data_IF_676543429529
#
_entry.id   IF_676543429529
#
_cell.length_a   1.000
_cell.length_b   1.000
_cell.length_c   1.000
_cell.angle_alpha   90.00
_cell.angle_beta   90.00
_cell.angle_gamma   90.00
#
_symmetry.space_group_name_H-M   'P 1'
#
loop_
_entity.id
_entity.type
_entity.pdbx_description
1 polymer ?
#
# COMPACT_ATOMS: atom_id res chain seq x y z
N UNK A 1 17.04 -29.40 -15.90
CA UNK A 1 17.14 -29.05 -14.62
C UNK A 1 16.52 -27.62 -14.21
N UNK A 2 15.72 -27.46 -13.42
CA UNK A 2 16.00 -25.74 -13.09
C UNK A 2 17.37 -25.41 -12.67
N UNK A 3 17.49 -23.94 -13.33
CA UNK A 3 18.48 -23.53 -12.14
C UNK A 3 18.23 -22.77 -10.98
N UNK A 4 18.53 -23.23 -10.11
CA UNK A 4 18.35 -22.69 -8.38
C UNK A 4 19.21 -21.19 -8.92
N UNK A 5 18.20 -20.30 -8.71
CA UNK A 5 18.17 -18.46 -8.67
C UNK A 5 19.42 -18.14 -7.60
N UNK A 6 20.68 -18.17 -8.11
CA UNK A 6 21.32 -17.45 -6.19
C UNK A 6 20.80 -16.11 -6.03
N UNK A 7 20.88 -16.58 -4.86
CA UNK A 7 20.26 -15.19 -3.82
C UNK A 7 21.27 -14.10 -4.67
N UNK A 8 20.71 -12.60 -4.92
CA UNK A 8 20.92 -11.59 -5.24
C UNK A 8 21.84 -10.86 -3.68
N UNK A 9 22.97 -10.65 -4.04
CA UNK A 9 23.70 -9.47 -3.11
C UNK A 9 23.30 -7.90 -3.67
N UNK A 10 23.25 -7.02 -2.11
CA UNK A 10 23.34 -5.75 -2.76
C UNK A 10 23.95 -5.22 -3.68
N UNK A 11 25.36 -5.63 -3.66
CA UNK A 11 26.45 -5.36 -4.61
C UNK A 11 26.24 -5.53 -5.47
N UNK A 12 25.39 -6.78 -6.27
CA UNK A 12 24.97 -6.88 -7.46
C UNK A 12 24.20 -6.31 -7.92
N UNK A 13 22.95 -5.85 -6.94
CA UNK A 13 22.13 -5.23 -7.57
C UNK A 13 22.55 -3.72 -8.12
N UNK A 14 23.26 -3.21 -7.19
CA UNK A 14 23.84 -1.87 -7.15
C UNK A 14 25.05 -1.33 -8.48
N UNK A 15 25.92 -3.05 -8.54
CA UNK A 15 26.29 -3.14 -9.87
C UNK A 15 25.64 -3.33 -11.02
N UNK A 16 24.86 -3.57 -11.10
CA UNK A 16 24.15 -4.09 -12.44
C UNK A 16 23.46 -2.87 -13.40
N UNK A 17 24.20 -2.53 -14.16
CA UNK A 17 24.32 -1.50 -15.60
C UNK A 17 22.92 -1.96 -16.13
N UNK A 18 22.61 -0.92 -17.20
CA UNK A 18 21.59 -0.78 -18.60
C UNK A 18 22.10 -1.62 -19.13
N UNK A 19 21.17 -1.93 -19.95
CA UNK A 19 21.75 -2.27 -21.56
C UNK A 19 21.22 -1.88 -22.68
N UNK A 20 20.64 -1.81 -23.72
CA UNK A 20 19.64 -1.62 -24.86
C UNK A 20 18.81 -2.39 -24.62
N UNK A 21 18.48 -3.23 -24.09
CA UNK A 21 16.99 -4.32 -23.40
C UNK A 21 16.48 -4.54 -22.13
N UNK A 22 15.37 -4.58 -21.72
CA UNK A 22 15.56 -4.71 -20.45
C UNK A 22 15.46 -5.95 -20.49
N UNK A 23 16.47 -6.77 -18.82
CA UNK A 23 16.96 -7.46 -18.78
C UNK A 23 16.45 -8.06 -17.23
N UNK A 24 16.68 -9.22 -16.72
CA UNK A 24 15.94 -9.64 -15.50
C UNK A 24 17.24 -10.34 -14.67
N UNK A 25 17.51 -10.21 -13.76
CA UNK A 25 18.19 -10.80 -12.86
C UNK A 25 17.43 -11.66 -11.86
N UNK A 26 17.50 -12.75 -11.45
CA UNK A 26 16.56 -13.55 -10.49
C UNK A 26 17.24 -13.52 -8.92
N UNK A 27 16.13 -13.68 -8.08
CA UNK A 27 16.53 -13.62 -6.35
C UNK A 27 16.21 -14.88 -5.96
N UNK A 28 15.24 -15.87 -6.52
CA UNK A 28 14.86 -17.13 -6.05
C UNK A 28 13.42 -16.80 -5.86
N UNK A 29 12.82 -17.75 -5.83
CA UNK A 29 11.32 -18.12 -5.76
C UNK A 29 10.20 -17.29 -6.17
N UNK A 30 10.37 -17.33 -7.46
CA UNK A 30 9.83 -16.27 -8.61
C UNK A 30 10.17 -14.50 -8.78
N UNK A 31 10.97 -14.23 -7.49
CA UNK A 31 11.37 -12.69 -7.40
C UNK A 31 12.71 -12.55 -8.35
N UNK A 32 12.56 -11.36 -9.31
CA UNK A 32 13.73 -10.94 -9.74
C UNK A 32 13.89 -9.45 -9.98
N UNK A 33 15.07 -9.17 -9.83
CA UNK A 33 15.06 -7.76 -10.35
C UNK A 33 14.85 -7.10 -11.91
N UNK A 34 14.33 -6.45 -12.12
CA UNK A 34 14.14 -6.00 -13.64
C UNK A 34 14.70 -4.43 -13.64
N UNK A 35 15.75 -4.58 -14.86
CA UNK A 35 16.63 -3.37 -15.30
C UNK A 35 16.15 -2.94 -16.52
N UNK A 36 15.68 -1.99 -16.76
CA UNK A 36 15.30 -1.22 -17.74
C UNK A 36 16.11 -0.38 -18.85
N UNK A 37 16.40 -0.33 -19.87
CA UNK A 37 17.39 0.13 -20.57
C UNK A 37 17.63 1.78 -19.68
N UNK A 38 16.47 2.68 -19.16
CA UNK A 38 16.89 3.83 -18.85
C UNK A 38 17.61 4.05 -17.34
N UNK A 39 18.06 2.61 -16.66
CA UNK A 39 18.82 2.50 -15.89
C UNK A 39 17.96 2.46 -14.37
N UNK A 40 16.43 1.93 -14.51
CA UNK A 40 15.33 1.67 -13.80
C UNK A 40 16.02 0.54 -13.46
N UNK A 41 15.39 0.38 -11.76
CA UNK A 41 15.48 -1.42 -11.33
C UNK A 41 14.01 -2.02 -10.32
N UNK A 42 13.79 -2.64 -11.26
CA UNK A 42 12.12 -2.79 -9.86
C UNK A 42 12.43 -3.99 -9.59
N UNK A 43 11.83 -4.12 -8.12
CA UNK A 43 11.81 -5.73 -8.03
C UNK A 43 10.26 -5.88 -8.44
N UNK A 44 9.72 -7.30 -9.17
CA UNK A 44 9.19 -8.06 -9.80
C UNK A 44 9.02 -9.30 -8.52
N UNK A 45 7.86 -9.88 -9.02
CA UNK A 45 7.37 -11.20 -8.16
C UNK A 45 6.86 -12.11 -9.57
N UNK A 46 6.98 -13.31 -10.29
CA UNK A 46 6.28 -14.28 -11.08
C UNK A 46 5.28 -14.59 -10.04
N UNK A 47 4.37 -15.00 -10.52
CA UNK A 47 3.49 -15.97 -9.74
C UNK A 47 2.15 -16.17 -10.55
N UNK A 48 1.50 -17.82 -10.02
CA UNK A 48 0.09 -18.07 -10.98
C UNK A 48 -0.81 -18.02 -9.81
N UNK A 49 -2.13 -17.58 -10.74
CA UNK A 49 -3.02 -16.94 -9.81
C UNK A 49 -3.72 -18.41 -9.84
N UNK A 50 -5.23 -18.61 -8.36
CA UNK A 50 -5.94 -19.75 -8.51
C UNK A 50 -6.12 -20.08 -9.71
N UNK A 51 -6.82 -19.47 -10.60
CA UNK A 51 -6.86 -19.48 -12.57
C UNK A 51 -5.77 -20.38 -12.95
N UNK A 52 -4.60 -20.43 -12.35
CA UNK A 52 -3.37 -21.08 -13.24
C UNK A 52 -2.86 -19.82 -13.69
N UNK A 53 -3.34 -18.64 -14.30
CA UNK A 53 -2.86 -17.40 -15.16
C UNK A 53 -1.60 -17.34 -14.35
N UNK A 54 -0.62 -16.89 -15.07
CA UNK A 54 0.40 -16.39 -15.04
C UNK A 54 0.26 -14.88 -14.97
N UNK A 55 0.65 -14.34 -13.47
CA UNK A 55 0.78 -12.53 -12.69
C UNK A 55 1.67 -12.29 -12.70
N UNK A 56 2.39 -10.89 -12.69
CA UNK A 56 3.48 -10.39 -11.83
C UNK A 56 2.77 -9.02 -10.70
N UNK A 57 3.79 -8.81 -9.56
CA UNK A 57 3.29 -8.14 -8.71
C UNK A 57 5.07 -7.63 -8.73
N UNK A 58 4.24 -6.13 -8.55
CA UNK A 58 5.96 -5.04 -8.52
C UNK A 58 6.05 -4.64 -7.12
N UNK A 59 7.00 -4.45 -6.65
CA UNK A 59 7.19 -4.72 -4.75
C UNK A 59 7.82 -3.09 -5.16
N UNK A 60 8.50 -2.22 -5.38
CA UNK A 60 8.56 -1.00 -5.76
C UNK A 60 10.08 -1.05 -6.51
N UNK A 61 10.68 0.17 -6.47
CA UNK A 61 11.94 0.38 -7.07
C UNK A 61 13.00 0.54 -6.35
N UNK A 62 14.33 0.38 -6.57
CA UNK A 62 15.43 0.38 -6.47
C UNK A 62 16.35 1.52 -6.49
N UNK A 63 16.85 2.29 -5.70
CA UNK A 63 17.21 1.54 -4.15
C UNK A 63 15.83 2.39 -2.85
N UNK A 64 14.70 2.52 -3.48
CA UNK A 64 13.50 3.28 -2.49
C UNK A 64 13.60 1.66 -1.72
N UNK A 65 13.60 0.54 -2.29
CA UNK A 65 13.34 -0.78 -1.62
C UNK A 65 14.32 -1.49 -1.83
N UNK A 66 15.12 -1.68 -0.88
CA UNK A 66 16.10 -3.10 -0.69
C UNK A 66 15.97 -4.17 -0.89
N UNK A 67 17.10 -5.21 -1.25
CA UNK A 67 16.54 -6.21 -1.11
C UNK A 67 16.27 -7.46 0.10
N UNK A 68 16.60 -6.40 1.19
CA UNK A 68 15.48 -7.25 2.19
C UNK A 68 14.25 -7.12 2.41
N UNK A 69 13.87 -5.71 2.12
CA UNK A 69 12.69 -5.22 1.99
C UNK A 69 12.17 -6.29 1.20
N UNK A 70 12.04 -5.94 -0.58
CA UNK A 70 12.22 -6.93 -1.32
C UNK A 70 11.82 -8.32 -1.00
N UNK A 71 12.39 -9.02 -0.24
CA UNK A 71 12.37 -10.50 0.42
C UNK A 71 11.53 -10.51 1.20
N UNK A 72 10.99 -9.37 2.24
CA UNK A 72 10.09 -9.73 3.01
C UNK A 72 8.66 -9.27 2.44
N UNK A 73 8.49 -8.48 1.30
CA UNK A 73 7.43 -8.02 0.60
C UNK A 73 6.77 -9.75 0.04
N UNK A 74 8.00 -10.10 -0.44
CA UNK A 74 7.65 -11.88 -1.11
C UNK A 74 6.89 -12.59 -0.41
N UNK A 75 7.38 -12.47 0.67
CA UNK A 75 6.98 -13.71 1.75
C UNK A 75 6.07 -13.12 2.31
N UNK A 76 5.50 -11.91 2.69
CA UNK A 76 3.94 -11.60 2.50
C UNK A 76 2.95 -11.74 1.39
N UNK A 77 4.07 -11.44 0.20
CA UNK A 77 2.85 -12.10 -0.96
C UNK A 77 2.88 -13.52 -1.29
N UNK A 78 3.58 -14.65 -0.35
CA UNK A 78 3.30 -15.47 -0.64
C UNK A 78 2.22 -15.93 0.64
N UNK A 79 2.22 -15.96 1.66
CA UNK A 79 1.10 -15.62 2.46
C UNK A 79 -0.13 -15.80 1.93
N UNK A 80 -0.10 -14.53 1.26
CA UNK A 80 -1.44 -14.39 1.04
C UNK A 80 -2.19 -15.08 -0.17
N UNK A 81 -0.97 -15.86 -1.45
CA UNK A 81 -1.22 -16.75 -2.21
C UNK A 81 -1.48 -18.04 -1.26
N UNK A 82 -0.83 -18.49 -0.23
CA UNK A 82 -1.28 -19.54 0.64
C UNK A 82 -2.65 -19.56 1.36
N UNK A 83 -3.35 -18.51 1.32
CA UNK A 83 -4.58 -18.12 1.80
C UNK A 83 -5.77 -18.29 0.58
N UNK A 84 -5.33 -18.38 -0.53
CA UNK A 84 -5.96 -18.12 -1.63
C UNK A 84 -6.67 -16.63 -2.05
N UNK A 85 -5.82 -15.85 -1.86
CA UNK A 85 -6.17 -13.95 -1.94
C UNK A 85 -4.74 -13.62 -3.04
N UNK A 86 -5.18 -12.93 -4.25
CA UNK A 86 -4.29 -12.18 -5.25
C UNK A 86 -3.29 -11.38 -4.35
N UNK A 87 -2.46 -11.52 -4.03
CA UNK A 87 -2.25 -10.19 -3.85
C UNK A 87 -2.03 -8.66 -4.69
N UNK A 88 -1.89 -9.17 -5.48
CA UNK A 88 -1.93 -7.90 -6.69
C UNK A 88 -3.50 -7.41 -6.87
N UNK A 89 -4.49 -8.37 -6.66
CA UNK A 89 -6.17 -7.70 -6.15
C UNK A 89 -6.24 -7.28 -4.55
N UNK A 90 -5.60 -7.69 -3.49
CA UNK A 90 -5.29 -7.01 -2.06
C UNK A 90 -4.87 -5.70 -2.55
N UNK A 91 -3.65 -5.35 -3.52
CA UNK A 91 -2.49 -4.14 -3.12
C UNK A 91 -3.56 -3.09 -3.70
N UNK A 92 -4.52 -3.48 -5.28
CA UNK A 92 -5.45 -2.97 -5.94
C UNK A 92 -6.18 -2.06 -4.84
N UNK A 93 -6.91 -3.07 -4.17
CA UNK A 93 -8.23 -2.65 -3.30
C UNK A 93 -8.15 -1.72 -2.10
N UNK A 94 -6.55 -1.96 -1.48
CA UNK A 94 -5.48 -1.33 -0.49
C UNK A 94 -5.70 0.13 -1.29
N UNK A 95 -5.12 0.41 -2.43
CA UNK A 95 -4.89 1.67 -3.01
C UNK A 95 -6.06 2.04 -2.60
N UNK A 96 -7.40 1.52 -3.52
CA UNK A 96 -8.33 1.89 -3.73
C UNK A 96 -9.18 2.59 -2.48
N UNK A 97 -9.11 1.73 -1.92
CA UNK A 97 -9.77 2.45 -0.18
C UNK A 97 -9.29 3.41 0.62
N UNK A 98 -7.53 3.79 0.09
CA UNK A 98 -6.92 4.70 0.23
C UNK A 98 -7.15 6.09 -0.22
N UNK A 99 -7.71 5.97 -1.32
CA UNK A 99 -8.28 6.93 -2.21
C UNK A 99 -9.24 7.38 -1.99
N UNK A 100 -10.42 6.35 -1.66
CA UNK A 100 -11.53 6.56 -1.35
C UNK A 100 -11.97 7.61 0.17
N UNK A 101 -10.93 6.78 1.08
CA UNK A 101 -10.81 7.38 2.63
C UNK A 101 -10.26 8.77 2.21
N UNK A 102 -9.00 9.39 1.29
CA UNK A 102 -8.74 10.73 1.10
C UNK A 102 -9.90 11.79 0.46
N UNK A 103 -10.56 11.10 -0.49
CA UNK A 103 -11.57 11.97 -0.76
C UNK A 103 -12.76 12.28 0.20
N UNK A 104 -12.95 11.14 1.09
CA UNK A 104 -14.13 11.56 1.92
C UNK A 104 -13.54 11.99 2.71
N UNK A 105 -12.49 12.93 3.39
CA UNK A 105 -12.58 13.72 4.11
C UNK A 105 -13.34 14.67 4.37
N UNK A 106 -13.58 14.91 6.00
CA UNK A 106 -14.70 16.03 6.74
C UNK A 106 -14.27 17.43 5.56
N UNK A 107 -13.34 17.53 5.72
CA UNK A 107 -12.32 18.99 4.83
C UNK A 107 -12.71 18.96 3.45
N UNK A 108 -12.43 17.80 2.62
CA UNK A 108 -13.14 17.44 1.09
C UNK A 108 -14.64 18.05 1.11
N UNK A 109 -15.41 17.03 1.55
CA UNK A 109 -17.11 17.02 1.71
C UNK A 109 -17.26 18.56 2.05
N UNK A 110 -16.79 19.25 3.03
CA UNK A 110 -17.33 20.60 3.85
C UNK A 110 -17.14 21.78 2.65
N UNK A 111 -15.73 21.47 1.78
CA UNK A 111 -15.41 22.06 0.82
C UNK A 111 -16.10 22.04 -0.28
N UNK A 112 -16.32 20.97 -0.97
CA UNK A 112 -17.58 20.71 -1.84
C UNK A 112 -18.63 20.96 -1.91
N UNK A 113 -19.47 21.11 -0.38
CA UNK A 113 -20.69 21.39 0.22
C UNK A 113 -20.53 23.03 -0.17
N UNK A 114 -19.66 23.85 0.52
CA UNK A 114 -19.62 25.59 0.06
C UNK A 114 -19.30 25.97 -0.91
N UNK A 115 -18.52 25.22 -2.27
CA UNK A 115 -18.87 25.30 -3.14
C UNK A 115 -19.77 25.63 -4.42
N UNK A 116 -20.65 24.45 -3.95
CA UNK A 116 -21.90 23.94 -4.11
C UNK A 116 -23.41 25.25 -3.96
N UNK A 117 -23.05 25.13 -2.84
CA UNK A 117 -23.43 26.41 -1.97
C UNK A 117 -23.35 27.76 -2.11
N UNK A 118 -22.17 28.33 -2.65
CA UNK A 118 -21.95 29.46 -2.93
C UNK A 118 -22.54 30.36 -3.48
N UNK A 119 -23.11 30.09 -4.51
CA UNK A 119 -24.08 30.65 -5.71
C UNK A 119 -25.13 31.15 -5.16
N UNK A 120 -26.20 30.26 -3.85
CA UNK A 120 -27.03 30.56 -3.42
C UNK A 120 -27.53 31.61 -1.96
N UNK A 121 -25.88 31.55 -1.70
CA UNK A 121 -25.45 32.64 -0.22
C UNK A 121 -25.24 33.87 -0.67
N UNK A 122 -25.55 34.85 0.45
CA UNK A 122 -25.40 36.02 0.57
C UNK A 122 -23.73 36.73 0.50
N UNK A 123 -23.30 37.50 -0.17
CA UNK A 123 -21.75 37.76 -0.34
C UNK A 123 -21.40 38.32 1.19
N UNK A 124 -21.68 38.51 2.00
CA UNK A 124 -21.35 38.44 3.37
C UNK A 124 -21.54 37.69 4.20
N UNK A 125 -22.38 36.22 3.80
CA UNK A 125 -22.45 35.21 4.40
C UNK A 125 -20.88 33.81 4.04
N UNK A 126 -20.87 34.37 2.41
CA UNK A 126 -19.57 34.01 1.81
C UNK A 126 -18.03 34.15 2.59
N UNK A 127 -17.54 35.41 3.12
CA UNK A 127 -16.66 35.88 3.11
C UNK A 127 -16.51 35.37 4.91
N UNK A 128 -17.35 35.19 5.64
CA UNK A 128 -17.05 34.64 6.89
C UNK A 128 -16.80 32.75 6.80
N UNK A 129 -17.53 32.48 6.25
CA UNK A 129 -17.47 31.06 5.82
C UNK A 129 -16.15 30.52 5.80
N UNK A 130 -15.09 30.77 4.98
CA UNK A 130 -13.57 30.30 5.04
C UNK A 130 -12.60 30.39 6.18
N UNK A 131 -12.70 31.65 6.67
CA UNK A 131 -12.40 31.60 7.43
C UNK A 131 -12.57 31.29 8.86
N UNK A 132 -13.55 31.02 8.96
CA UNK A 132 -13.76 30.00 10.26
C UNK A 132 -13.57 28.43 10.03
N UNK A 133 -12.73 27.85 8.67
CA UNK A 133 -11.84 26.96 8.74
C UNK A 133 -10.22 26.94 8.85
N UNK A 134 -10.07 28.25 9.13
CA UNK A 134 -8.85 28.05 8.79
C UNK A 134 -8.00 27.95 10.11
N UNK A 135 -9.05 28.37 11.20
CA UNK A 135 -8.62 28.73 12.57
C UNK A 135 -8.72 27.89 13.64
N UNK A 136 -10.03 26.43 13.36
CA UNK A 136 -9.74 25.82 14.66
C UNK A 136 -8.92 24.66 13.81
N UNK A 137 -7.70 24.30 14.49
CA UNK A 137 -7.35 23.56 15.24
C UNK A 137 -8.23 22.48 15.63
N UNK A 138 -8.69 22.07 14.85
CA UNK A 138 -9.67 20.63 15.68
C UNK A 138 -8.86 19.90 16.44
N UNK A 139 -8.42 20.13 17.69
CA UNK A 139 -7.72 18.76 18.73
C UNK A 139 -9.00 18.08 18.83
N UNK A 140 -9.73 17.55 18.01
CA UNK A 140 -10.05 16.34 18.86
C UNK A 140 -9.69 15.74 20.00
N UNK A 141 -10.28 16.34 21.07
CA UNK A 141 -10.16 15.78 22.22
C UNK A 141 -11.10 14.67 21.95
N UNK A 142 -10.46 13.55 21.53
CA UNK A 142 -11.39 12.02 22.06
C UNK A 142 -11.57 11.89 23.43
N UNK A 143 -12.73 11.41 23.77
CA UNK A 143 -12.88 11.50 25.19
C UNK A 143 -12.79 10.17 24.91
N UNK A 144 -11.73 9.72 26.09
CA UNK A 144 -11.48 8.47 26.67
C UNK A 144 -12.83 7.62 27.13
N UNK A 145 -13.16 7.46 26.41
CA UNK A 145 -14.58 7.04 27.35
C UNK A 145 -15.27 5.83 26.17
N UNK A 146 -13.87 4.52 25.73
CA UNK A 146 -14.49 3.36 25.73
C UNK A 146 -13.70 2.35 25.62
N UNK A 147 -13.37 1.75 27.65
CA UNK A 147 -12.98 0.96 28.12
C UNK A 147 -14.22 0.17 28.01
N UNK A 148 -13.75 -0.83 26.77
CA UNK A 148 -14.22 -2.23 26.95
C UNK A 148 -13.88 -2.97 27.74
N UNK A 149 -14.68 -3.14 29.17
CA UNK A 149 -14.88 -4.48 29.58
C UNK A 149 -14.40 -5.70 28.96
N UNK A 150 -13.00 -5.90 29.46
CA UNK A 150 -12.58 -7.47 29.33
C UNK A 150 -13.66 -8.63 29.80
N UNK A 151 -14.42 -9.77 28.85
CA UNK A 151 -14.76 -10.49 29.16
C UNK A 151 -14.15 -11.17 30.41
N UNK A 152 -14.69 -11.71 31.55
CA UNK A 152 -14.09 -12.54 32.75
C UNK A 152 -14.41 -13.68 32.22
N UNK A 153 -13.03 -14.25 32.38
CA UNK A 153 -12.84 -15.70 32.01
C UNK A 153 -13.51 -16.26 33.31
N UNK A 154 -14.63 -17.25 32.85
CA UNK A 154 -15.50 -18.17 33.83
C UNK A 154 -14.34 -19.58 33.61
N UNK A 155 -14.03 -19.68 35.04
CA UNK A 155 -13.23 -20.67 34.91
C UNK A 155 -14.34 -22.03 35.73
N UNK A 156 -14.42 -23.36 35.21
CA UNK A 156 -15.61 -24.22 35.67
C UNK A 156 -14.37 -25.10 36.36
N UNK A 157 -14.84 -24.54 37.60
CA UNK A 157 -14.51 -25.76 38.63
C UNK A 157 -14.98 -26.87 38.47
N UNK A 158 -14.34 -28.09 38.36
CA UNK A 158 -14.45 -29.45 38.72
C UNK A 158 -15.20 -29.49 39.71
N UNK A 159 -16.81 -30.60 39.70
CA UNK A 159 -16.91 -31.42 40.75
C UNK A 159 -17.57 -32.91 39.83
#
# INVERSE_FOLDING_TARGET
MPKLATPLTDTAVRNAKPKDKTYTLGDGDGMYLEITPNGSKFWRMAYRQENGKPNRLTFGKYPEVTVAEARNKRLAARKLLDQGTDPARAKREEKQSKAIAAVHTFEAVARAWLAKTAADRASSTQIRTPHGLRGTSFRLSVPSLFQLSSPKTCSPRCA
#
